data_IF_017246173054
#
_entry.id   IF_017246173054
#
_cell.length_a   1.000
_cell.length_b   1.000
_cell.length_c   1.000
_cell.angle_alpha   90.00
_cell.angle_beta   90.00
_cell.angle_gamma   90.00
#
_symmetry.space_group_name_H-M   'P 1'
#
loop_
_entity.id
_entity.type
_entity.pdbx_description
1 polymer ?
#
# COMPACT_ATOMS: atom_id res chain seq x y z
N UNK A 1 -16.55 8.35 7.16
CA UNK A 1 -15.79 6.94 6.59
C UNK A 1 -14.15 6.84 6.83
N UNK A 2 -14.03 6.68 8.55
CA UNK A 2 -12.65 6.77 8.81
C UNK A 2 -11.86 5.85 7.91
N UNK A 3 -10.56 6.83 7.47
CA UNK A 3 -9.50 5.61 6.78
C UNK A 3 -9.04 4.82 7.99
N UNK A 4 -8.61 3.75 7.84
CA UNK A 4 -7.40 3.19 9.04
C UNK A 4 -6.57 3.91 9.23
N UNK A 5 -6.38 3.76 10.90
CA UNK A 5 -5.09 4.75 11.09
C UNK A 5 -4.03 3.32 10.83
N UNK A 6 -3.26 3.73 9.30
CA UNK A 6 -2.38 2.39 9.07
C UNK A 6 -1.30 3.14 10.00
N UNK A 7 -0.65 2.71 10.61
CA UNK A 7 0.62 2.46 11.08
C UNK A 7 2.29 2.03 10.10
N UNK A 8 2.03 3.62 9.71
CA UNK A 8 3.37 3.91 8.30
C UNK A 8 4.80 3.77 9.34
N UNK A 9 4.48 3.23 10.45
CA UNK A 9 6.19 3.34 10.97
C UNK A 9 6.08 1.83 10.99
N UNK A 10 5.52 0.72 10.55
CA UNK A 10 5.85 -0.71 9.92
C UNK A 10 5.66 -0.63 8.77
N UNK A 11 5.81 0.18 7.80
CA UNK A 11 6.14 0.44 6.24
C UNK A 11 7.18 0.45 5.76
N UNK A 12 7.29 -0.66 5.30
CA UNK A 12 8.69 -0.05 4.10
C UNK A 12 9.86 1.05 3.99
N UNK A 13 10.59 2.01 4.11
CA UNK A 13 10.60 3.05 3.62
C UNK A 13 10.58 3.62 2.16
N UNK A 14 10.36 3.20 1.10
CA UNK A 14 9.57 2.80 0.09
C UNK A 14 8.09 2.74 0.27
N UNK A 15 7.92 2.34 0.97
CA UNK A 15 6.20 2.25 0.95
C UNK A 15 5.53 3.59 0.40
N UNK A 16 4.76 3.71 -0.66
CA UNK A 16 3.73 5.11 -1.25
C UNK A 16 2.13 4.43 -0.63
N UNK A 17 2.23 3.60 -0.85
CA UNK A 17 0.52 3.49 -0.83
C UNK A 17 0.17 2.18 -0.01
N UNK A 18 -1.01 1.96 0.98
CA UNK A 18 -1.46 0.35 1.82
C UNK A 18 -2.29 0.08 0.97
N UNK A 19 -2.97 -0.75 0.96
CA UNK A 19 -4.55 -1.50 0.41
C UNK A 19 -4.69 -2.52 0.89
N UNK A 20 -6.14 -3.35 0.89
CA UNK A 20 -6.58 -4.49 0.67
C UNK A 20 -6.76 -5.16 -0.32
N UNK A 21 -6.49 -6.19 -0.68
CA UNK A 21 -6.70 -6.98 -2.14
C UNK A 21 -8.39 -7.53 -1.69
N UNK A 22 -8.64 -8.29 -3.04
CA UNK A 22 -9.88 -8.53 -3.30
C UNK A 22 -9.94 -10.11 -2.45
N UNK A 23 -9.07 -10.28 -2.17
CA UNK A 23 -8.96 -12.03 -1.36
C UNK A 23 -8.89 -11.18 0.52
N UNK A 24 -8.89 -10.15 0.85
CA UNK A 24 -8.59 -9.37 2.04
C UNK A 24 -7.01 -9.38 2.70
N UNK A 25 -6.34 -9.55 1.82
CA UNK A 25 -4.52 -9.26 2.15
C UNK A 25 -4.20 -7.89 1.82
N UNK A 26 -3.86 -7.38 3.23
CA UNK A 26 -2.84 -6.28 3.16
C UNK A 26 -1.74 -5.55 2.42
N UNK A 27 -1.37 -5.47 1.63
CA UNK A 27 -0.82 -5.18 0.84
C UNK A 27 0.23 -3.28 1.27
N UNK A 28 1.54 -3.55 1.08
CA UNK A 28 1.97 -1.80 0.94
C UNK A 28 2.37 -2.19 -0.53
N UNK A 29 2.41 -1.16 -1.08
CA UNK A 29 2.77 -0.75 -2.43
C UNK A 29 3.56 0.07 -2.94
N UNK A 30 5.17 -0.47 -2.67
CA UNK A 30 6.27 1.04 -2.91
C UNK A 30 6.30 1.67 -4.52
N UNK A 31 6.62 3.50 -4.18
CA UNK A 31 7.48 3.72 -5.39
C UNK A 31 7.80 3.16 -6.16
N UNK A 32 7.19 3.15 -7.43
CA UNK A 32 8.61 2.38 -8.82
C UNK A 32 9.86 2.71 -8.76
N UNK A 33 10.71 1.73 -8.66
CA UNK A 33 12.05 2.28 -9.02
C UNK A 33 12.39 2.34 -10.63
N UNK A 34 12.12 3.81 -10.92
CA UNK A 34 11.98 3.93 -12.33
C UNK A 34 13.42 3.85 -12.83
N UNK A 35 13.73 2.89 -13.26
CA UNK A 35 15.31 3.05 -13.53
C UNK A 35 15.18 3.81 -15.27
N UNK A 36 16.08 4.78 -15.30
CA UNK A 36 15.80 5.71 -16.92
C UNK A 36 16.28 4.40 -18.56
N UNK A 37 15.45 4.06 -18.84
CA UNK A 37 15.54 3.27 -20.37
C UNK A 37 14.68 2.14 -20.13
N UNK A 38 13.59 1.89 -18.66
CA UNK A 38 12.74 0.66 -19.05
C UNK A 38 11.32 1.16 -19.05
N UNK A 39 10.72 0.53 -20.35
CA UNK A 39 9.29 0.31 -20.64
C UNK A 39 8.11 -0.30 -19.48
N UNK A 40 9.14 -0.75 -18.57
CA UNK A 40 7.96 -1.53 -17.76
C UNK A 40 8.36 -0.65 -16.23
N UNK A 41 6.66 -0.55 -15.37
CA UNK A 41 6.45 0.33 -14.45
C UNK A 41 5.86 -0.97 -13.17
N UNK A 42 7.01 -1.31 -12.42
CA UNK A 42 6.21 -2.25 -11.25
C UNK A 42 6.83 -1.63 -9.87
N UNK A 43 5.21 -1.61 -9.27
CA UNK A 43 5.56 -1.41 -8.01
C UNK A 43 5.44 -2.52 -7.11
N UNK A 44 7.18 -3.07 -6.88
CA UNK A 44 6.85 -4.00 -5.48
C UNK A 44 5.87 -3.90 -4.79
N UNK A 45 5.02 -4.93 -4.28
CA UNK A 45 4.51 -5.19 -3.06
C UNK A 45 5.00 -5.96 -1.81
N UNK A 46 4.79 -5.69 -0.85
CA UNK A 46 4.98 -6.67 0.70
C UNK A 46 4.16 -6.67 1.33
N UNK A 47 3.18 -7.91 2.25
CA UNK A 47 2.96 -8.18 2.81
C UNK A 47 2.67 -7.12 4.40
N UNK A 48 1.58 -6.26 4.09
CA UNK A 48 1.40 -5.58 5.33
C UNK A 48 0.13 -6.14 6.66
N UNK A 49 0.02 -5.66 7.77
CA UNK A 49 -0.63 -5.82 8.61
C UNK A 49 -2.38 -5.16 7.95
N UNK A 50 -3.25 -6.38 8.34
CA UNK A 50 -4.83 -5.07 8.33
C UNK A 50 -5.34 -4.26 8.89
N UNK A 51 -4.47 -3.70 10.08
CA UNK A 51 -4.77 -2.25 10.84
C UNK A 51 -5.96 -2.53 11.52
N UNK A 52 -6.48 -3.36 11.51
CA UNK A 52 -8.26 -3.61 11.98
C UNK A 52 -9.22 -3.17 10.42
N UNK A 53 -8.76 -2.96 9.56
CA UNK A 53 -9.95 -2.59 8.34
C UNK A 53 -10.80 -3.39 7.91
N UNK A 54 -11.72 -2.45 8.60
CA UNK A 54 -13.29 -3.83 7.55
C UNK A 54 -14.22 -2.16 6.76
N UNK A 55 -14.51 -3.04 5.66
CA UNK A 55 -15.13 -2.29 4.53
C UNK A 55 -14.56 -2.98 3.24
N UNK A 56 -15.47 -2.13 2.31
CA UNK A 56 -14.74 -2.71 0.89
C UNK A 56 -13.42 -2.53 0.51
N UNK A 57 -12.73 -3.52 -0.06
CA UNK A 57 -11.19 -3.37 -0.34
C UNK A 57 -11.20 -2.29 -1.26
N UNK A 58 -12.18 -1.76 -2.26
CA UNK A 58 -12.04 -0.75 -3.21
C UNK A 58 -11.27 0.83 -2.19
N UNK A 59 -12.33 0.91 -1.05
CA UNK A 59 -11.73 1.96 -0.34
C UNK A 59 -10.54 2.04 0.59
N UNK A 60 -9.81 1.07 0.93
CA UNK A 60 -8.73 0.66 1.33
C UNK A 60 -7.95 1.57 1.04
N UNK A 61 -7.40 2.19 -0.19
CA UNK A 61 -6.42 2.48 -1.04
C UNK A 61 -6.12 3.73 0.06
N UNK A 62 -5.43 3.84 0.95
CA UNK A 62 -4.05 4.93 1.43
C UNK A 62 -3.02 5.22 1.04
N UNK A 63 -2.63 6.57 1.15
CA UNK A 63 -1.59 6.92 0.51
C UNK A 63 -0.78 7.52 1.73
N UNK A 64 0.50 7.41 1.72
CA UNK A 64 1.39 7.65 2.94
C UNK A 64 1.44 9.09 3.49
N UNK A 65 1.29 9.41 4.33
CA UNK A 65 1.36 11.27 4.73
C UNK A 65 2.57 11.64 4.81
N UNK A 66 2.56 13.10 4.00
CA UNK A 66 4.18 13.50 4.30
C UNK A 66 4.63 13.92 5.32
#
# INVERSE_FOLDING_TARGET
MGNPEVDWRRAPKNARWWAIDENGEARWYMTPDVAPFTNFWFAEEKAAPRFGFVGDWRSSLTERPK
#
